data_IF_594246410017
#
_entry.id   IF_594246410017
#
_cell.length_a   1.000
_cell.length_b   1.000
_cell.length_c   1.000
_cell.angle_alpha   90.00
_cell.angle_beta   90.00
_cell.angle_gamma   90.00
#
_symmetry.space_group_name_H-M   'P 1'
#
loop_
_entity.id
_entity.type
_entity.pdbx_description
1 polymer ?
#
# COMPACT_ATOMS: atom_id res chain seq x y z
N UNK A 1 -25.40 3.31 -35.52
CA UNK A 1 -24.64 3.24 -33.78
C UNK A 1 -23.02 2.79 -34.31
N UNK A 2 -22.31 3.95 -33.24
CA UNK A 2 -21.16 3.80 -33.28
C UNK A 2 -20.44 2.87 -32.39
N UNK A 3 -19.81 1.78 -32.57
CA UNK A 3 -19.04 1.18 -31.65
C UNK A 3 -18.02 1.81 -31.14
N UNK A 4 -18.08 2.39 -30.21
CA UNK A 4 -16.63 3.35 -29.68
C UNK A 4 -15.29 2.15 -29.46
N UNK A 5 -14.55 1.44 -30.13
CA UNK A 5 -13.54 0.90 -29.98
C UNK A 5 -12.61 1.69 -29.73
N UNK A 6 -12.16 1.01 -28.04
CA UNK A 6 -10.86 1.40 -27.35
C UNK A 6 -9.90 0.75 -27.58
N UNK A 7 -8.87 1.11 -28.41
CA UNK A 7 -7.76 -0.10 -29.15
C UNK A 7 -6.47 -0.28 -27.90
N UNK A 8 -6.81 0.78 -26.53
CA UNK A 8 -6.51 -0.26 -25.17
C UNK A 8 -6.59 -0.59 -24.17
N UNK A 9 -7.87 -1.11 -24.56
CA UNK A 9 -8.36 -1.86 -23.40
C UNK A 9 -8.12 -3.74 -23.15
N UNK A 10 -7.57 -4.22 -24.41
CA UNK A 10 -7.57 -5.46 -24.99
C UNK A 10 -6.20 -5.97 -25.11
N UNK A 11 -5.35 -4.89 -24.64
CA UNK A 11 -3.98 -5.38 -24.78
C UNK A 11 -2.79 -6.01 -25.86
N UNK A 12 -3.47 -5.53 -27.10
CA UNK A 12 -2.50 -5.43 -28.65
C UNK A 12 -1.70 -3.91 -29.17
N UNK A 13 -1.03 -3.33 -27.76
CA UNK A 13 -0.10 -2.43 -27.95
C UNK A 13 1.04 -3.37 -28.26
N UNK A 14 1.81 -3.30 -28.99
CA UNK A 14 3.18 -4.22 -29.72
C UNK A 14 3.89 -3.41 -27.80
N UNK A 15 4.15 -4.40 -27.25
CA UNK A 15 5.10 -4.21 -25.93
C UNK A 15 6.65 -4.78 -26.21
N UNK A 16 7.47 -3.97 -25.89
CA UNK A 16 8.86 -4.44 -25.97
C UNK A 16 8.46 -5.10 -24.17
N UNK A 17 9.34 -6.07 -24.31
CA UNK A 17 9.52 -7.07 -23.35
C UNK A 17 10.00 -6.25 -22.17
N UNK A 18 10.74 -5.20 -22.23
CA UNK A 18 11.67 -4.54 -20.89
C UNK A 18 10.14 -4.03 -20.22
N UNK A 19 8.96 -3.06 -21.39
CA UNK A 19 8.08 -2.41 -20.77
C UNK A 19 6.99 -3.80 -20.32
N UNK A 20 6.75 -4.90 -20.33
CA UNK A 20 5.39 -5.61 -20.30
C UNK A 20 6.35 -6.53 -18.40
N UNK A 21 7.82 -6.32 -18.63
CA UNK A 21 8.30 -6.28 -16.71
C UNK A 21 8.03 -5.38 -16.11
N UNK A 22 8.22 -4.35 -16.22
CA UNK A 22 7.86 -3.02 -15.61
C UNK A 22 6.71 -3.13 -15.51
N UNK A 23 5.80 -2.93 -16.21
CA UNK A 23 4.10 -3.06 -16.16
C UNK A 23 3.91 -4.20 -15.36
N UNK A 24 3.82 -5.36 -15.44
CA UNK A 24 3.39 -6.47 -14.08
C UNK A 24 4.06 -5.96 -12.87
N UNK A 25 5.52 -5.78 -12.74
CA UNK A 25 5.68 -5.30 -10.96
C UNK A 25 4.94 -3.85 -10.95
N UNK A 26 4.57 -3.17 -11.14
CA UNK A 26 3.46 -1.70 -11.19
C UNK A 26 2.30 -2.10 -11.36
N UNK A 27 2.10 -3.28 -11.83
CA UNK A 27 0.09 -3.98 -11.76
C UNK A 27 0.62 -4.82 -10.16
N UNK A 28 1.30 -5.89 -9.91
CA UNK A 28 1.64 -6.04 -8.67
C UNK A 28 1.28 -5.67 -7.32
N UNK A 29 2.31 -3.94 -7.71
CA UNK A 29 2.61 -2.92 -6.72
C UNK A 29 1.30 -1.95 -6.35
N UNK A 30 0.15 -2.25 -7.40
CA UNK A 30 -0.98 -1.02 -7.60
C UNK A 30 -2.33 -2.06 -6.84
N UNK A 31 -2.02 -3.60 -6.82
CA UNK A 31 -2.65 -4.34 -6.46
C UNK A 31 -2.52 -4.37 -5.36
N UNK A 32 -1.16 -4.60 -4.71
CA UNK A 32 -0.56 -4.20 -3.22
C UNK A 32 -1.09 -3.27 -2.21
N UNK A 33 -1.12 -2.11 -2.89
CA UNK A 33 -1.70 -0.88 -2.46
C UNK A 33 -3.05 -1.12 -1.84
N UNK A 34 -4.08 -1.30 -3.06
CA UNK A 34 -5.20 -1.46 -2.74
C UNK A 34 -5.57 -2.85 -1.70
N UNK A 35 -5.15 -3.76 -1.91
CA UNK A 35 -5.08 -4.85 -0.58
C UNK A 35 -4.78 -3.93 0.62
N UNK A 36 -3.39 -2.90 0.92
CA UNK A 36 -3.04 -2.47 2.06
C UNK A 36 -4.13 -1.16 2.41
N UNK A 37 -4.56 -0.77 1.67
CA UNK A 37 -6.34 -0.08 1.90
C UNK A 37 -6.98 -0.36 2.56
N UNK A 38 -7.47 -1.68 2.33
CA UNK A 38 -8.55 -2.21 3.11
C UNK A 38 -8.43 -2.85 4.08
N UNK A 39 -6.91 -3.58 3.98
CA UNK A 39 -7.10 -4.22 5.71
C UNK A 39 -6.68 -3.01 6.59
N UNK A 40 -5.87 -1.83 6.21
CA UNK A 40 -5.65 -0.60 6.98
C UNK A 40 -6.86 -0.23 7.47
N UNK A 41 -7.88 0.21 6.43
CA UNK A 41 -9.07 0.81 7.08
C UNK A 41 -10.05 -0.05 7.93
N UNK A 42 -9.79 -1.00 7.60
CA UNK A 42 -10.45 -2.42 8.26
C UNK A 42 -9.92 -2.48 9.72
N UNK A 43 -8.88 -2.66 10.16
CA UNK A 43 -7.77 -2.61 10.98
C UNK A 43 -8.26 -1.59 12.13
N UNK A 44 -7.78 -0.19 11.01
CA UNK A 44 -8.43 1.23 12.09
C UNK A 44 -9.66 1.36 12.94
N UNK A 45 -10.57 1.02 11.82
CA UNK A 45 -12.14 1.02 11.56
C UNK A 45 -12.59 0.12 13.23
N UNK A 46 -12.02 -0.93 13.05
CA UNK A 46 -12.25 -2.13 14.61
C UNK A 46 -11.44 -2.01 15.48
N UNK A 47 -10.13 -1.13 15.60
CA UNK A 47 -9.71 -0.65 17.12
C UNK A 47 -10.62 0.72 17.61
N UNK A 48 -10.78 1.66 16.42
CA UNK A 48 -11.94 2.29 17.20
C UNK A 48 -12.68 1.98 17.77
N UNK A 49 -13.48 1.05 17.32
CA UNK A 49 -14.43 0.49 17.88
C UNK A 49 -14.26 -0.42 19.82
N UNK A 50 -12.84 -0.68 19.47
CA UNK A 50 -12.34 -1.23 20.62
C UNK A 50 -12.19 -0.62 21.53
N UNK A 51 -11.98 1.27 21.23
CA UNK A 51 -11.43 2.05 22.15
C UNK A 51 -12.58 2.49 23.52
N UNK A 52 -13.78 2.12 23.04
CA UNK A 52 -14.98 2.39 24.27
C UNK A 52 -14.38 0.49 25.24
N UNK A 53 -13.78 -0.11 25.54
CA UNK A 53 -13.56 -0.76 25.91
C UNK A 53 -12.49 -0.39 27.44
N UNK A 54 -13.19 -0.30 28.52
CA UNK A 54 -12.77 0.55 29.61
C UNK A 54 -11.72 -0.53 30.83
N UNK A 55 -11.36 -1.74 30.15
CA UNK A 55 -10.61 -2.59 30.76
C UNK A 55 -9.29 -2.55 29.91
N UNK A 56 -8.72 -1.79 28.97
CA UNK A 56 -7.81 -1.70 28.17
C UNK A 56 -6.96 -0.92 29.45
N UNK A 57 -5.38 -1.40 29.47
CA UNK A 57 -4.53 -0.59 30.49
C UNK A 57 -3.90 0.73 29.29
N UNK A 58 -3.67 1.74 30.08
CA UNK A 58 -2.99 2.67 29.53
C UNK A 58 -2.14 3.07 27.94
N UNK A 59 -1.11 1.48 28.15
CA UNK A 59 0.07 1.57 26.95
C UNK A 59 -0.60 0.51 26.50
N UNK A 60 -1.81 0.26 26.54
CA UNK A 60 -2.36 -0.81 25.47
C UNK A 60 -3.41 -0.02 24.71
N UNK A 61 -3.29 1.18 25.35
CA UNK A 61 -4.58 2.50 24.45
C UNK A 61 -3.65 3.15 24.07
N UNK A 62 -2.49 3.53 24.51
CA UNK A 62 -1.26 4.13 23.73
C UNK A 62 -1.19 3.76 22.29
N UNK A 63 -0.98 2.44 22.22
CA UNK A 63 0.05 1.70 21.37
C UNK A 63 -1.21 1.32 20.50
N UNK A 64 -2.46 1.38 20.83
CA UNK A 64 -3.68 1.07 19.39
C UNK A 64 -4.02 2.32 18.75
N UNK A 65 -3.43 3.76 19.87
CA UNK A 65 -3.97 5.12 19.13
C UNK A 65 -2.80 4.85 18.05
N UNK A 66 -1.63 4.61 17.98
CA UNK A 66 -0.43 5.10 17.33
C UNK A 66 -0.91 3.99 16.26
N UNK A 67 -1.54 3.13 16.67
CA UNK A 67 -1.57 1.90 15.14
C UNK A 67 -3.18 2.19 14.53
N UNK A 68 -3.89 3.15 15.05
CA UNK A 68 -4.48 3.58 14.44
C UNK A 68 -4.88 4.98 13.48
N UNK A 69 -3.41 5.39 13.74
CA UNK A 69 -3.45 6.66 12.86
C UNK A 69 -2.17 6.19 12.03
N UNK A 70 -1.36 5.32 12.04
CA UNK A 70 0.01 4.71 10.99
C UNK A 70 -1.09 3.92 10.13
N UNK A 71 -2.49 2.88 10.61
CA UNK A 71 -2.78 2.34 9.26
C UNK A 71 -3.74 3.79 8.50
N UNK A 72 -4.41 4.54 9.20
CA UNK A 72 -4.60 5.39 8.08
C UNK A 72 -3.37 6.55 7.23
N UNK A 73 -2.55 6.60 7.89
CA UNK A 73 -1.53 6.85 7.24
C UNK A 73 -0.81 6.01 5.89
N UNK A 74 -0.87 4.79 6.37
CA UNK A 74 -0.55 3.61 5.48
C UNK A 74 -1.74 4.04 4.13
N UNK A 75 -3.43 3.70 4.61
CA UNK A 75 -4.68 3.76 3.73
C UNK A 75 -3.88 4.98 2.68
N UNK A 76 -3.91 6.04 3.49
CA UNK A 76 -3.66 7.51 2.30
C UNK A 76 -2.49 7.86 1.23
N UNK A 77 -1.49 6.99 1.88
CA UNK A 77 0.03 6.68 0.92
C UNK A 77 -0.25 5.75 -0.04
N UNK A 78 -1.12 4.93 0.12
CA UNK A 78 -1.73 3.41 -0.59
C UNK A 78 -2.53 3.98 -1.59
N UNK A 79 -3.57 4.39 -1.47
CA UNK A 79 -4.27 5.38 -2.14
C UNK A 79 -3.62 6.30 -3.07
N UNK A 80 -2.55 7.38 -2.65
CA UNK A 80 -2.58 7.80 -3.80
C UNK A 80 -1.46 7.17 -4.45
N UNK A 81 -0.66 6.34 -3.73
CA UNK A 81 0.41 5.56 -4.64
C UNK A 81 -0.04 4.87 -5.84
N UNK A 82 -1.33 3.93 -5.80
CA UNK A 82 -1.70 3.19 -6.39
C UNK A 82 -2.27 4.23 -7.55
N UNK A 83 -3.10 5.71 -7.45
CA UNK A 83 -3.78 6.04 -7.97
C UNK A 83 -3.06 6.92 -9.15
N UNK A 84 -1.58 7.28 -9.11
CA UNK A 84 -0.23 7.84 -9.68
C UNK A 84 0.10 6.72 -10.68
N UNK A 85 0.40 5.69 -10.08
CA UNK A 85 0.71 4.14 -11.17
C UNK A 85 -0.55 4.04 -11.91
N UNK A 86 -1.78 4.07 -11.19
CA UNK A 86 -2.49 3.60 -12.75
C UNK A 86 -2.45 4.44 -13.52
N UNK A 87 -2.50 5.62 -13.48
CA UNK A 87 -2.61 6.75 -14.59
C UNK A 87 -1.10 7.10 -15.11
N UNK A 88 -0.14 6.52 -14.76
CA UNK A 88 1.17 6.75 -15.28
C UNK A 88 2.13 7.97 -14.73
N UNK A 89 1.66 8.25 -13.85
CA UNK A 89 2.01 9.71 -13.41
C UNK A 89 3.64 9.74 -13.39
N UNK A 90 3.96 10.66 -13.87
CA UNK A 90 6.03 11.19 -14.12
C UNK A 90 6.37 11.19 -12.95
N UNK A 91 5.27 11.54 -11.57
CA UNK A 91 5.65 11.89 -10.66
C UNK A 91 5.42 10.63 -9.43
N UNK A 92 5.14 9.47 -9.59
CA UNK A 92 4.99 8.11 -9.09
C UNK A 92 5.98 7.51 -8.61
N UNK A 93 7.21 7.61 -9.00
CA UNK A 93 8.83 8.14 -8.48
C UNK A 93 8.97 8.06 -7.22
N UNK A 94 8.42 9.33 -6.83
CA UNK A 94 8.34 10.40 -5.46
C UNK A 94 7.88 9.69 -4.31
N UNK A 95 6.94 8.18 -4.99
CA UNK A 95 5.95 8.08 -4.06
C UNK A 95 6.60 6.32 -3.79
N UNK A 96 7.31 5.71 -4.43
CA UNK A 96 7.56 4.64 -4.24
C UNK A 96 8.23 4.16 -3.00
N UNK A 97 9.26 5.22 -2.22
CA UNK A 97 10.18 5.05 -0.93
C UNK A 97 9.49 5.21 0.21
N UNK A 98 8.36 6.74 -0.04
CA UNK A 98 7.70 7.13 1.13
C UNK A 98 6.38 6.02 1.49
N UNK A 99 5.81 5.43 0.32
CA UNK A 99 4.89 4.59 0.60
C UNK A 99 5.57 3.18 1.38
N UNK A 100 6.95 2.88 1.05
CA UNK A 100 7.29 1.49 1.41
C UNK A 100 7.86 2.13 2.93
N UNK A 101 8.17 3.00 3.43
CA UNK A 101 8.61 3.31 4.41
C UNK A 101 7.12 3.60 5.74
N UNK A 102 5.91 4.27 5.24
CA UNK A 102 5.22 4.42 5.63
C UNK A 102 4.52 2.89 6.19
N UNK A 103 4.62 1.87 5.20
CA UNK A 103 3.89 0.76 5.15
C UNK A 103 4.88 -0.31 6.26
N UNK A 104 5.75 -0.18 6.51
CA UNK A 104 6.77 -0.69 6.95
C UNK A 104 6.61 0.00 8.42
N UNK A 105 6.84 1.09 9.19
CA UNK A 105 5.89 2.10 10.04
C UNK A 105 4.44 1.52 10.62
N UNK A 106 3.68 1.10 9.71
CA UNK A 106 2.38 0.54 10.28
C UNK A 106 2.34 -0.77 10.31
N UNK A 107 3.78 -1.65 9.39
CA UNK A 107 3.70 -3.18 9.89
C UNK A 107 4.57 -3.02 11.37
N UNK A 108 5.43 -2.64 11.28
CA UNK A 108 6.27 -2.93 13.08
C UNK A 108 5.08 -2.48 13.80
N UNK A 109 4.30 -1.30 13.88
CA UNK A 109 3.20 -0.88 15.31
C UNK A 109 2.11 -2.45 14.55
N UNK A 110 1.80 -2.43 14.21
CA UNK A 110 0.31 -3.63 14.08
C UNK A 110 1.21 -5.24 14.29
N UNK A 111 2.46 -5.16 14.17
CA UNK A 111 2.87 -6.66 14.61
C UNK A 111 3.73 -6.66 16.24
N UNK A 112 3.41 -5.35 17.03
CA UNK A 112 3.67 -5.31 18.37
C UNK A 112 2.02 -5.63 18.75
N UNK A 113 1.34 -5.07 17.91
CA UNK A 113 -0.12 -4.86 18.61
C UNK A 113 -1.07 -6.43 18.09
N UNK A 114 -0.67 -7.30 17.91
CA UNK A 114 -0.94 -8.25 16.94
C UNK A 114 -0.90 -9.06 18.05
N UNK A 115 -0.48 -9.36 19.01
CA UNK A 115 -0.90 -10.55 19.88
C UNK A 115 -2.30 -9.96 20.90
N UNK A 116 -2.57 -9.11 20.62
CA UNK A 116 -4.32 -8.09 21.14
C UNK A 116 -5.35 -8.08 20.07
N UNK A 117 -4.98 -8.22 18.82
CA UNK A 117 -5.83 -7.97 17.95
C UNK A 117 -5.31 -8.51 16.57
N UNK A 118 -6.18 -9.48 16.02
CA UNK A 118 -5.76 -10.33 15.20
C UNK A 118 -5.92 -10.11 13.32
N UNK A 119 -6.73 -8.46 13.30
CA UNK A 119 -6.10 -7.49 12.20
C UNK A 119 -4.98 -7.26 12.16
N UNK A 120 -4.70 -7.04 12.96
CA UNK A 120 -3.18 -6.31 13.13
C UNK A 120 -1.86 -7.06 12.36
N UNK A 121 -2.32 -8.43 12.69
CA UNK A 121 -0.96 -9.70 11.96
C UNK A 121 -1.90 -9.66 10.63
N UNK A 122 -2.85 -9.50 10.25
CA UNK A 122 -2.89 -9.57 8.57
C UNK A 122 -2.80 -8.34 7.86
N UNK A 123 -2.86 -7.06 8.69
CA UNK A 123 -2.23 -5.86 8.41
C UNK A 123 -1.03 -5.59 8.07
N UNK A 124 -0.26 -6.27 9.13
CA UNK A 124 1.21 -6.42 9.10
C UNK A 124 2.16 -6.78 7.92
N UNK A 125 1.36 -8.26 7.99
CA UNK A 125 1.74 -8.97 6.62
C UNK A 125 1.73 -7.90 5.42
N UNK A 126 0.15 -7.65 4.75
CA UNK A 126 0.02 -6.74 3.72
C UNK A 126 0.88 -5.54 3.65
N UNK A 127 1.50 -5.07 4.71
CA UNK A 127 2.08 -3.88 4.57
C UNK A 127 3.39 -4.12 4.23
N UNK A 128 4.27 -5.35 4.58
CA UNK A 128 5.38 -5.49 4.60
C UNK A 128 5.07 -6.08 3.17
N UNK A 129 4.52 -6.64 2.61
CA UNK A 129 4.39 -7.28 0.81
C UNK A 129 4.28 -5.78 0.19
N UNK A 130 3.40 -4.92 0.62
CA UNK A 130 3.58 -3.26 -0.30
C UNK A 130 4.82 -2.89 -0.41
N UNK A 131 5.87 -2.23 1.03
CA UNK A 131 6.73 -2.41 0.77
C UNK A 131 7.83 -3.06 0.59
N UNK A 132 7.86 -3.76 -0.12
CA UNK A 132 8.49 -4.43 -0.41
C UNK A 132 8.80 -4.38 -2.25
N UNK A 133 7.24 -4.58 -2.80
CA UNK A 133 6.98 -4.04 -3.56
C UNK A 133 7.27 -2.77 -4.12
N UNK A 134 7.20 -1.85 -3.34
CA UNK A 134 7.23 -0.59 -3.77
C UNK A 134 9.08 -0.50 -3.49
N UNK A 135 9.20 -0.68 -2.91
CA UNK A 135 11.48 -1.36 -2.82
C UNK A 135 11.43 -1.33 -4.14
N UNK A 136 11.12 -2.41 -5.05
CA UNK A 136 11.38 -2.73 -5.65
C UNK A 136 10.96 -1.96 -7.38
N UNK A 137 10.59 -1.30 -7.28
CA UNK A 137 9.81 0.03 -8.27
C UNK A 137 10.83 1.13 -8.20
N UNK A 138 11.27 1.40 -6.80
CA UNK A 138 11.95 2.59 -6.30
C UNK A 138 13.33 2.21 -7.09
N UNK A 139 13.78 1.04 -6.75
CA UNK A 139 15.39 0.93 -7.53
C UNK A 139 15.25 0.20 -8.36
N UNK A 140 14.57 0.03 -9.33
CA UNK A 140 14.25 0.05 -10.94
C UNK A 140 14.13 1.21 -11.17
N UNK A 141 13.89 2.45 -10.90
CA UNK A 141 13.39 3.73 -11.26
C UNK A 141 15.07 4.33 -11.18
N UNK A 142 15.66 4.45 -10.05
CA UNK A 142 17.10 4.75 -9.71
C UNK A 142 18.20 4.25 -10.70
N UNK A 143 18.12 3.03 -11.16
CA UNK A 143 19.12 2.47 -12.08
C UNK A 143 19.03 3.44 -13.78
N UNK A 144 17.41 3.73 -14.10
CA UNK A 144 17.06 4.47 -15.31
C UNK A 144 17.55 6.06 -15.06
N UNK A 145 17.41 6.31 -13.85
CA UNK A 145 18.05 8.12 -13.41
C UNK A 145 19.52 7.76 -13.99
N UNK A 146 20.59 6.95 -13.44
CA UNK A 146 22.13 7.02 -13.91
C UNK A 146 22.09 6.95 -14.92
N UNK A 147 21.61 6.63 -16.32
CA UNK A 147 21.89 6.35 -17.40
C UNK A 147 21.75 8.10 -18.63
#
# INVERSE_FOLDING_TARGET
MQTFHFPYIFGEAPMHKDNHTIGQSMQQCIEACFSCVSICDRCSDDMIGMDADKHMDHTDKDLMQVCIRLCQDCADICTLSARWMSRLSPSADLLYRLCADICDRCAETCERHAPHHALCSDCAAECRRCAGLCRELGSVNNYANQM
#
